data_IF_435824511029
#
_entry.id   IF_435824511029
#
_cell.length_a   1.000
_cell.length_b   1.000
_cell.length_c   1.000
_cell.angle_alpha   90.00
_cell.angle_beta   90.00
_cell.angle_gamma   90.00
#
_symmetry.space_group_name_H-M   'P 1'
#
loop_
_entity.id
_entity.type
_entity.pdbx_description
1 polymer ?
#
# COMPACT_ATOMS: atom_id res chain seq x y z
N UNK A 1 -21.45 -16.60 42.75
CA UNK A 1 -19.95 -16.40 41.88
C UNK A 1 -19.98 -17.50 41.02
N UNK A 2 -20.54 -17.06 39.65
CA UNK A 2 -20.87 -18.34 38.85
C UNK A 2 -20.52 -17.46 37.12
N UNK A 3 -21.05 -16.16 37.38
CA UNK A 3 -21.78 -15.59 35.92
C UNK A 3 -20.18 -15.00 35.06
N UNK A 4 -19.02 -14.59 35.92
CA UNK A 4 -18.07 -14.08 35.46
C UNK A 4 -17.07 -15.54 34.44
N UNK A 5 -17.24 -16.81 34.71
CA UNK A 5 -16.80 -17.37 33.59
C UNK A 5 -17.27 -18.22 32.49
N UNK A 6 -18.75 -17.84 32.68
CA UNK A 6 -19.54 -18.01 31.03
C UNK A 6 -19.27 -17.30 30.19
N UNK A 7 -18.93 -15.90 30.53
CA UNK A 7 -18.57 -14.95 29.55
C UNK A 7 -17.03 -15.13 28.73
N UNK A 8 -16.30 -15.54 29.26
CA UNK A 8 -14.83 -16.26 28.77
C UNK A 8 -14.95 -16.99 27.78
N UNK A 9 -15.98 -18.48 27.84
CA UNK A 9 -15.62 -19.23 27.06
C UNK A 9 -16.66 -18.33 25.42
N UNK A 10 -17.73 -17.81 25.66
CA UNK A 10 -17.74 -17.16 25.11
C UNK A 10 -16.82 -16.52 24.03
N UNK A 11 -16.20 -15.44 24.45
CA UNK A 11 -15.40 -14.79 23.29
C UNK A 11 -14.17 -15.73 22.87
N UNK A 12 -13.77 -17.07 23.70
CA UNK A 12 -12.59 -17.89 23.62
C UNK A 12 -13.59 -18.56 21.75
N UNK A 13 -14.56 -19.33 21.93
CA UNK A 13 -15.67 -19.63 20.92
C UNK A 13 -15.51 -18.54 19.62
N UNK A 14 -15.83 -17.30 19.88
CA UNK A 14 -15.77 -16.29 19.10
C UNK A 14 -14.22 -16.31 18.11
N UNK A 15 -13.18 -15.99 19.07
CA UNK A 15 -11.99 -15.73 18.17
C UNK A 15 -11.99 -16.87 17.61
N UNK A 16 -11.92 -18.62 17.98
CA UNK A 16 -11.92 -19.96 17.58
C UNK A 16 -12.97 -19.65 15.70
N UNK A 17 -13.84 -19.02 16.03
CA UNK A 17 -14.69 -18.84 14.75
C UNK A 17 -13.89 -17.44 13.88
N UNK A 18 -13.44 -17.00 14.32
CA UNK A 18 -13.21 -16.01 13.61
C UNK A 18 -11.51 -16.40 13.02
N UNK A 19 -11.20 -16.85 13.51
CA UNK A 19 -9.61 -17.55 13.26
C UNK A 19 -10.08 -18.95 12.17
N UNK A 20 -11.42 -19.42 12.12
CA UNK A 20 -11.54 -20.57 11.26
C UNK A 20 -11.78 -19.82 9.85
N UNK A 21 -12.63 -18.88 10.33
CA UNK A 21 -13.09 -17.91 9.12
C UNK A 21 -12.02 -17.05 8.34
N UNK A 22 -11.59 -16.72 9.17
CA UNK A 22 -9.80 -16.07 8.25
C UNK A 22 -9.27 -17.07 7.37
N UNK A 23 -9.05 -18.20 8.11
CA UNK A 23 -8.09 -19.03 7.73
C UNK A 23 -8.87 -19.68 5.96
N UNK A 24 -10.15 -20.19 6.11
CA UNK A 24 -11.20 -20.32 5.21
C UNK A 24 -10.70 -19.36 4.17
N UNK A 25 -11.09 -18.09 4.58
CA UNK A 25 -10.55 -16.86 3.32
C UNK A 25 -9.37 -16.50 2.60
N UNK A 26 -8.56 -17.49 3.59
CA UNK A 26 -6.50 -17.57 2.93
C UNK A 26 -7.10 -18.83 1.86
N UNK A 27 -7.27 -19.59 2.60
CA UNK A 27 -7.32 -21.21 1.78
C UNK A 27 -7.84 -20.39 0.32
N UNK A 28 -9.26 -19.75 -0.30
CA UNK A 28 -9.70 -19.64 -1.31
C UNK A 28 -8.65 -19.37 -1.99
N UNK A 29 -7.31 -18.12 -1.70
CA UNK A 29 -6.76 -17.64 -2.49
C UNK A 29 -5.42 -18.85 -2.68
N UNK A 30 -5.40 -20.02 -2.69
CA UNK A 30 -4.29 -20.93 -2.71
C UNK A 30 -4.93 -21.96 -4.00
N UNK A 31 -5.64 -22.09 -4.97
CA UNK A 31 -6.00 -22.93 -5.92
C UNK A 31 -5.46 -21.95 -7.15
N UNK A 32 -4.13 -22.29 -7.57
CA UNK A 32 -3.49 -21.82 -8.77
C UNK A 32 -3.31 -24.04 -8.85
N UNK A 33 -3.95 -24.77 -9.35
CA UNK A 33 -3.91 -25.73 -9.73
C UNK A 33 -2.29 -26.08 -10.51
N UNK A 34 -1.09 -26.59 -10.25
CA UNK A 34 0.23 -26.81 -10.61
C UNK A 34 -0.57 -27.81 -12.40
N UNK A 35 -0.52 -27.11 -13.50
CA UNK A 35 -0.84 -27.19 -14.83
C UNK A 35 0.95 -28.08 -15.23
N UNK A 36 0.70 -29.47 -14.85
CA UNK A 36 1.94 -30.65 -15.90
C UNK A 36 1.24 -30.17 -17.63
N UNK A 37 2.20 -29.38 -17.95
CA UNK A 37 2.48 -29.41 -19.63
C UNK A 37 3.58 -28.70 -19.76
N UNK A 38 4.18 -29.40 -20.35
CA UNK A 38 5.67 -29.23 -20.91
C UNK A 38 6.64 -27.87 -20.65
N UNK A 39 7.92 -28.25 -20.62
CA UNK A 39 8.57 -27.41 -20.39
C UNK A 39 9.10 -26.48 -21.55
N UNK A 40 8.05 -25.31 -22.04
CA UNK A 40 8.39 -24.53 -23.19
C UNK A 40 9.83 -23.94 -22.74
N UNK A 41 10.60 -23.89 -23.41
CA UNK A 41 11.66 -22.57 -23.68
C UNK A 41 11.23 -21.38 -23.91
N UNK A 42 10.85 -20.70 -22.35
CA UNK A 42 9.95 -19.94 -22.54
C UNK A 42 11.40 -18.41 -23.18
N UNK A 43 11.02 -17.96 -23.96
CA UNK A 43 11.49 -17.09 -24.43
C UNK A 43 11.98 -15.70 -23.44
N UNK A 44 12.88 -15.49 -23.09
CA UNK A 44 13.22 -14.14 -22.36
C UNK A 44 12.50 -13.01 -22.54
N UNK A 45 12.86 -12.82 -23.41
CA UNK A 45 11.73 -11.39 -24.17
C UNK A 45 10.31 -11.57 -24.01
N UNK A 46 9.67 -12.40 -23.46
CA UNK A 46 8.03 -11.95 -23.18
C UNK A 46 7.68 -12.51 -21.43
N UNK A 47 8.67 -12.43 -21.02
CA UNK A 47 8.12 -12.43 -19.11
C UNK A 47 6.79 -11.01 -19.70
N UNK A 48 5.58 -11.57 -18.42
CA UNK A 48 4.99 -10.37 -18.20
C UNK A 48 5.49 -9.61 -16.97
N UNK A 49 5.76 -8.61 -17.65
CA UNK A 49 6.89 -6.84 -16.76
C UNK A 49 6.13 -7.43 -15.14
N UNK A 50 7.04 -7.97 -14.21
CA UNK A 50 6.69 -8.18 -13.06
C UNK A 50 6.18 -6.83 -12.06
N UNK A 51 4.69 -7.04 -11.49
CA UNK A 51 3.99 -5.70 -10.99
C UNK A 51 4.46 -5.46 -10.23
N UNK A 52 6.35 -5.31 -9.74
CA UNK A 52 6.98 -5.16 -9.26
C UNK A 52 6.55 -3.41 -9.15
N UNK A 53 6.82 -2.79 -7.95
CA UNK A 53 6.95 -1.20 -8.49
C UNK A 53 8.19 -0.66 -8.68
N UNK A 54 8.19 -0.20 -9.86
CA UNK A 54 9.56 0.40 -10.07
C UNK A 54 10.06 1.43 -9.43
N UNK A 55 10.81 0.80 -8.59
CA UNK A 55 11.69 1.76 -7.77
C UNK A 55 12.22 2.99 -8.33
N UNK A 56 12.93 3.39 -9.66
CA UNK A 56 13.24 4.36 -10.42
C UNK A 56 12.74 4.27 -12.00
N UNK A 57 12.35 5.53 -12.31
CA UNK A 57 11.69 5.44 -13.83
C UNK A 57 12.37 7.31 -14.61
N UNK A 58 11.95 7.58 -15.21
CA UNK A 58 12.53 8.36 -15.95
C UNK A 58 11.79 9.86 -15.34
N UNK A 59 10.53 9.88 -14.90
CA UNK A 59 9.91 10.54 -14.13
C UNK A 59 9.78 11.31 -12.62
N UNK A 60 10.14 9.85 -11.69
CA UNK A 60 10.47 9.85 -10.65
C UNK A 60 11.20 8.75 -9.86
N UNK A 61 11.44 8.76 -8.90
CA UNK A 61 12.52 8.23 -7.63
C UNK A 61 11.72 8.59 -6.48
N UNK A 62 11.92 6.46 -5.89
CA UNK A 62 11.90 6.50 -4.53
C UNK A 62 13.40 7.17 -3.75
N UNK A 63 13.06 7.94 -2.57
CA UNK A 63 13.97 8.37 -1.68
C UNK A 63 14.02 7.88 -0.40
N UNK A 64 12.86 8.02 -0.02
CA UNK A 64 13.07 6.89 1.02
C UNK A 64 11.39 6.09 1.56
N UNK A 65 11.94 5.34 2.29
CA UNK A 65 10.69 4.00 2.22
C UNK A 65 10.69 4.31 4.23
N UNK A 66 9.59 3.74 5.00
CA UNK A 66 9.32 3.83 6.41
C UNK A 66 8.06 2.66 6.80
N UNK A 67 8.02 2.12 7.64
CA UNK A 67 7.00 1.52 8.30
C UNK A 67 6.49 1.78 10.08
N UNK A 68 5.94 1.86 9.75
CA UNK A 68 5.34 2.29 11.57
C UNK A 68 3.57 1.74 11.55
N UNK A 69 3.22 0.91 12.68
CA UNK A 69 1.77 0.59 12.92
C UNK A 69 0.94 0.75 12.01
N UNK A 70 1.40 -0.16 11.36
CA UNK A 70 0.41 -0.77 9.62
C UNK A 70 0.45 -0.05 8.38
N UNK A 71 1.07 1.37 9.00
CA UNK A 71 1.21 2.15 7.63
C UNK A 71 2.26 2.44 7.37
N UNK A 72 2.57 2.15 5.70
CA UNK A 72 3.65 2.18 4.96
C UNK A 72 4.07 3.61 4.59
N UNK A 73 5.10 4.51 4.41
CA UNK A 73 5.11 5.38 3.91
C UNK A 73 6.35 5.37 3.00
N UNK A 74 6.27 6.26 1.58
CA UNK A 74 6.93 6.43 0.20
C UNK A 74 7.29 7.97 -0.16
N UNK A 75 8.34 8.60 0.14
CA UNK A 75 8.73 9.69 -0.13
C UNK A 75 9.52 9.52 -1.89
N UNK A 76 8.62 10.46 -2.66
CA UNK A 76 9.22 10.10 -3.89
C UNK A 76 9.75 11.59 -4.85
N UNK A 77 10.66 12.01 -5.01
CA UNK A 77 11.18 13.50 -6.07
C UNK A 77 11.13 12.65 -7.55
N UNK A 78 9.77 13.58 -7.67
CA UNK A 78 9.50 13.73 -9.31
C UNK A 78 9.37 15.08 -9.97
N UNK A 79 9.43 14.83 -11.30
CA UNK A 79 9.55 16.30 -12.05
C UNK A 79 8.54 17.09 -12.03
N UNK A 80 7.73 16.51 -12.03
CA UNK A 80 6.01 16.99 -12.28
C UNK A 80 5.13 16.33 -10.91
N UNK A 81 5.05 16.81 -9.80
CA UNK A 81 4.48 16.83 -8.28
C UNK A 81 2.62 16.59 -8.97
N UNK A 82 2.20 17.21 -9.83
CA UNK A 82 0.92 17.11 -10.22
C UNK A 82 0.24 15.65 -10.45
N UNK A 83 1.18 14.79 -11.17
CA UNK A 83 0.81 13.39 -11.42
C UNK A 83 0.47 13.03 -10.00
N UNK A 84 0.19 13.49 -8.97
CA UNK A 84 0.20 12.47 -7.96
C UNK A 84 -1.06 11.47 -7.68
N UNK A 85 -1.79 11.42 -8.62
CA UNK A 85 -2.86 10.28 -8.49
C UNK A 85 -2.43 9.02 -9.40
N UNK A 86 -1.27 9.19 -10.22
CA UNK A 86 -0.63 8.32 -11.30
C UNK A 86 -0.04 8.01 -10.36
N UNK A 87 1.46 8.06 -10.06
CA UNK A 87 2.40 8.26 -9.08
C UNK A 87 2.07 7.35 -7.73
N UNK A 88 0.93 7.83 -6.93
CA UNK A 88 0.29 7.26 -6.10
C UNK A 88 -0.37 5.65 -6.52
N UNK A 89 -0.70 5.60 -7.13
CA UNK A 89 -1.52 4.36 -7.60
C UNK A 89 -0.42 3.37 -8.16
N UNK A 90 0.20 3.70 -9.38
CA UNK A 90 1.50 3.18 -9.31
C UNK A 90 2.10 2.17 -8.07
N UNK A 91 2.77 3.00 -7.33
CA UNK A 91 3.24 2.92 -5.61
C UNK A 91 2.35 1.65 -4.49
N UNK A 92 1.21 2.18 -4.45
CA UNK A 92 -0.05 1.96 -3.44
C UNK A 92 -0.68 0.16 -4.25
N UNK A 93 -1.08 0.24 -5.96
CA UNK A 93 -1.58 -0.78 -6.11
C UNK A 93 -0.84 -2.49 -5.42
N UNK A 94 0.57 -2.20 -6.19
CA UNK A 94 1.02 -3.99 -5.95
C UNK A 94 1.09 -4.04 -4.44
N UNK A 95 0.64 -3.09 -3.15
CA UNK A 95 0.95 -3.27 -1.88
C UNK A 95 0.70 -3.33 -1.13
N UNK A 96 -0.99 -2.63 -1.51
CA UNK A 96 -1.68 -1.82 -0.41
C UNK A 96 -2.73 -3.35 0.12
N UNK A 97 -2.46 -4.48 -0.46
CA UNK A 97 -2.90 -5.71 0.44
C UNK A 97 -2.46 -5.51 2.31
N UNK A 98 -1.25 -5.09 1.97
CA UNK A 98 -0.13 -5.67 3.39
C UNK A 98 -0.32 -4.44 4.36
N UNK A 99 -1.02 -3.27 4.24
CA UNK A 99 -0.78 -2.21 5.45
C UNK A 99 -2.45 -1.49 5.29
N UNK A 100 -2.79 -1.21 6.55
CA UNK A 100 -3.59 -0.37 6.82
C UNK A 100 -3.90 0.96 6.31
N UNK A 101 -2.67 1.61 5.89
CA UNK A 101 -2.59 3.00 5.49
C UNK A 101 -1.41 2.90 4.38
N UNK A 102 -0.90 3.64 3.66
CA UNK A 102 -0.02 3.95 2.88
C UNK A 102 -0.22 5.78 2.61
N UNK A 103 0.98 6.34 2.78
CA UNK A 103 1.46 7.63 2.61
C UNK A 103 2.27 7.65 1.04
N UNK A 104 2.05 8.33 0.38
CA UNK A 104 2.96 8.69 -0.41
C UNK A 104 3.26 10.32 -0.70
N UNK A 105 4.59 10.58 -0.27
CA UNK A 105 4.74 12.08 -0.25
C UNK A 105 5.73 12.36 -1.54
N UNK A 106 5.31 13.45 -2.20
CA UNK A 106 5.94 13.58 -3.65
C UNK A 106 6.61 15.15 -3.02
N UNK A 107 7.95 15.24 -3.51
CA UNK A 107 8.75 16.37 -3.26
C UNK A 107 8.88 16.72 -5.45
N UNK A 108 9.19 17.69 -4.89
CA UNK A 108 9.56 18.59 -6.25
C UNK A 108 10.77 18.24 -6.92
N UNK A 109 11.49 17.58 -7.64
CA UNK A 109 12.89 17.25 -7.89
C UNK A 109 13.51 18.52 -7.92
N UNK A 110 14.72 18.83 -7.35
CA UNK A 110 15.75 19.94 -6.86
C UNK A 110 14.94 21.58 -6.23
N UNK A 111 13.60 21.06 -5.44
CA UNK A 111 12.87 22.08 -4.78
C UNK A 111 14.24 21.56 -3.49
N UNK A 112 14.38 22.66 -2.49
CA UNK A 112 15.25 22.49 -1.23
C UNK A 112 13.89 22.70 -0.27
N UNK A 113 12.69 22.55 -0.39
CA UNK A 113 11.74 22.50 0.30
C UNK A 113 11.44 21.45 1.49
N UNK A 114 11.57 21.77 2.48
CA UNK A 114 11.37 20.36 3.74
C UNK A 114 9.57 19.64 3.54
N UNK A 115 8.81 20.80 2.66
CA UNK A 115 7.62 20.03 3.01
C UNK A 115 7.28 19.57 1.21
N UNK A 116 6.37 18.79 1.37
CA UNK A 116 6.00 17.81 -0.02
C UNK A 116 5.09 18.80 -0.79
N UNK A 117 5.27 18.97 -2.01
CA UNK A 117 4.21 19.49 -2.74
C UNK A 117 3.59 19.04 -2.68
N UNK A 118 2.76 17.55 -2.92
CA UNK A 118 2.00 16.61 -2.96
C UNK A 118 1.82 15.63 -1.42
N UNK A 119 0.85 15.20 -1.37
CA UNK A 119 0.65 13.99 -0.61
C UNK A 119 -0.88 13.47 -0.96
N UNK A 120 0.14 11.71 -1.35
CA UNK A 120 -1.53 10.64 -1.52
C UNK A 120 -1.70 10.15 -0.18
N UNK A 121 -2.97 9.99 0.25
CA UNK A 121 -3.31 8.98 0.87
C UNK A 121 -4.17 7.81 0.40
N UNK A 122 -3.67 6.99 0.67
CA UNK A 122 -4.77 5.39 0.02
C UNK A 122 -5.20 4.52 1.78
N UNK A 123 -6.45 4.01 2.12
CA UNK A 123 -6.50 3.43 3.03
C UNK A 123 -7.85 2.86 2.40
N UNK A 124 -7.93 1.39 2.74
CA UNK A 124 -8.57 0.05 2.06
C UNK A 124 -10.69 1.07 2.30
N UNK A 125 -10.79 1.64 3.20
CA UNK A 125 -12.04 2.45 3.45
C UNK A 125 -11.94 3.77 2.58
N UNK A 126 -11.13 4.39 2.56
CA UNK A 126 -11.36 5.60 1.58
C UNK A 126 -10.82 5.87 0.60
N UNK A 127 -10.02 4.94 0.19
CA UNK A 127 -9.62 4.85 -0.97
C UNK A 127 -8.18 5.99 -1.02
N UNK A 128 -8.30 6.44 -2.33
CA UNK A 128 -6.97 7.62 -2.80
C UNK A 128 -7.63 8.71 -2.10
N UNK A 129 -7.01 9.62 -1.28
CA UNK A 129 -7.29 10.89 -1.18
C UNK A 129 -5.60 12.17 -1.43
N UNK A 130 -5.45 12.82 -1.94
CA UNK A 130 -4.88 13.96 -2.21
C UNK A 130 -5.17 14.94 -1.59
N UNK A 131 -3.98 15.64 -0.48
CA UNK A 131 -3.87 16.13 0.63
C UNK A 131 -2.83 17.40 0.10
N UNK A 132 -3.27 18.28 -0.01
CA UNK A 132 -2.47 19.49 -0.76
C UNK A 132 -1.88 20.22 0.91
N UNK A 133 -0.80 20.47 1.22
CA UNK A 133 -0.18 21.33 1.96
C UNK A 133 -0.18 22.31 1.78
N UNK A 134 -0.71 23.59 2.38
CA UNK A 134 -1.07 25.26 2.60
C UNK A 134 -0.14 25.30 2.51
N UNK A 135 1.18 26.03 2.04
CA UNK A 135 2.21 27.35 2.09
C UNK A 135 1.80 27.93 3.36
N UNK A 136 2.28 27.77 4.42
CA UNK A 136 2.22 28.78 5.93
C UNK A 136 2.06 30.22 5.25
N UNK A 137 2.03 30.31 4.22
CA UNK A 137 2.17 32.34 3.65
C UNK A 137 1.28 32.61 3.58
N UNK A 138 0.12 31.99 4.33
CA UNK A 138 -1.26 32.90 4.31
C UNK A 138 -1.89 33.23 5.21
N UNK A 139 -1.19 33.44 6.73
CA UNK A 139 -1.48 33.64 8.06
C UNK A 139 -1.33 35.32 7.97
N UNK A 140 -0.94 35.37 7.21
CA UNK A 140 -0.72 37.61 7.08
C UNK A 140 -0.95 38.23 6.30
N UNK A 141 -1.71 38.03 6.31
CA UNK A 141 -3.09 39.27 5.43
C UNK A 141 -4.69 39.66 6.59
#
# INVERSE_FOLDING_TARGET
>A
MKIQWMFRIGLIACAIALGILNLTLWQQRAEVVPSDDEFEVVNLEALPETNEPQLVNEAWEITDMATAHGAFVIEVEADDPSRTEEIGRSLVEPIKGNYDEILVYINQRGDESDLPARRMQWTPAGGYVELEYASEDDSAR
#
